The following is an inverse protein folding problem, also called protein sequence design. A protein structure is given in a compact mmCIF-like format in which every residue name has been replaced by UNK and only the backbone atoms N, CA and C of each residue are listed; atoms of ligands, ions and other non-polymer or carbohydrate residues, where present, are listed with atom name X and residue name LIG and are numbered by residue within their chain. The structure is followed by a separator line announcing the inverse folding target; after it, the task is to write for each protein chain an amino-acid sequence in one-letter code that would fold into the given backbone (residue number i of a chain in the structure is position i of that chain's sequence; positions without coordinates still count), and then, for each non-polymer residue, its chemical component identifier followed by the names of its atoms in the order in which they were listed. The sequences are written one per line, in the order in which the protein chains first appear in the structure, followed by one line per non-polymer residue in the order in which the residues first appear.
data_IF_823503515955
#
_entry.id   IF_823503515955
#
_cell.length_a   1.000
_cell.length_b   1.000
_cell.length_c   1.000
_cell.angle_alpha   90.00
_cell.angle_beta   90.00
_cell.angle_gamma   90.00
#
_symmetry.space_group_name_H-M   'P 1'
#
loop_
_entity.id
_entity.type
_entity.pdbx_description
1 polymer ?
#
# COMPACT_ATOMS: atom_id res chain seq x y z
N UNK A 1 91.77 -15.27 24.05
CA UNK A 1 92.02 -17.14 23.82
C UNK A 1 90.26 -17.32 23.43
N UNK A 2 90.34 -17.93 22.01
CA UNK A 2 89.15 -18.60 21.61
C UNK A 2 88.62 -19.91 22.07
N UNK A 3 87.47 -19.82 22.05
CA UNK A 3 86.81 -21.49 22.11
C UNK A 3 85.76 -21.56 22.55
N UNK A 4 84.23 -21.63 21.63
CA UNK A 4 83.98 -22.65 21.14
C UNK A 4 82.27 -22.39 20.32
N UNK A 5 81.79 -22.71 19.00
CA UNK A 5 81.00 -22.72 18.85
C UNK A 5 80.32 -24.11 19.05
N UNK A 6 78.90 -24.38 18.90
CA UNK A 6 78.04 -25.22 18.75
C UNK A 6 76.44 -25.29 18.92
N UNK A 7 76.64 -25.29 17.73
CA UNK A 7 75.45 -25.97 16.90
C UNK A 7 73.82 -26.43 18.02
N UNK A 8 73.10 -25.48 17.36
CA UNK A 8 71.48 -26.18 17.99
C UNK A 8 70.37 -25.13 17.50
N UNK A 9 71.05 -24.46 16.60
CA UNK A 9 70.05 -23.40 15.85
C UNK A 9 69.44 -23.35 14.62
N UNK A 10 69.09 -24.52 14.26
CA UNK A 10 68.41 -24.87 12.85
C UNK A 10 67.18 -25.95 12.91
N UNK A 11 66.81 -26.36 13.66
CA UNK A 11 65.41 -27.38 13.55
C UNK A 11 64.25 -26.67 14.06
N UNK A 12 63.95 -25.30 14.96
CA UNK A 12 62.80 -25.01 14.97
C UNK A 12 61.87 -23.82 14.45
N UNK A 13 62.40 -23.45 12.69
CA UNK A 13 61.95 -23.17 12.03
C UNK A 13 61.37 -23.14 10.78
N UNK A 14 60.94 -24.62 10.59
CA UNK A 14 60.87 -25.02 9.05
C UNK A 14 59.21 -26.39 9.11
N UNK A 15 58.92 -26.00 10.68
CA UNK A 15 56.92 -27.02 10.52
C UNK A 15 56.00 -25.81 10.97
N UNK A 16 56.41 -24.51 10.82
CA UNK A 16 54.80 -23.45 10.83
C UNK A 16 54.52 -22.95 9.81
N UNK A 17 54.78 -23.67 8.61
CA UNK A 17 54.58 -22.57 7.29
C UNK A 17 53.82 -23.57 6.70
N UNK A 18 53.31 -24.72 6.73
CA UNK A 18 52.41 -25.41 6.09
C UNK A 18 50.30 -25.24 6.09
N UNK A 19 50.30 -25.15 7.77
CA UNK A 19 49.18 -24.87 7.81
C UNK A 19 48.10 -23.91 8.03
N UNK A 20 48.77 -22.46 7.13
CA UNK A 20 48.18 -21.42 6.57
C UNK A 20 48.02 -21.11 5.83
N UNK A 21 48.27 -21.96 4.68
CA UNK A 21 48.09 -22.14 3.14
C UNK A 21 46.74 -22.77 2.82
N UNK A 22 46.39 -23.62 3.43
CA UNK A 22 45.58 -24.64 3.57
C UNK A 22 43.63 -23.82 3.97
N UNK A 23 43.40 -22.75 4.31
CA UNK A 23 42.59 -21.91 5.00
C UNK A 23 42.46 -20.62 3.85
N UNK A 24 42.96 -20.54 3.63
CA UNK A 24 42.85 -19.27 2.42
C UNK A 24 42.05 -19.50 1.10
N UNK A 25 41.83 -20.98 0.77
CA UNK A 25 41.34 -21.06 -0.84
C UNK A 25 39.88 -21.49 -0.64
N UNK A 26 39.38 -22.01 0.84
CA UNK A 26 38.24 -22.66 1.02
C UNK A 26 36.92 -21.07 1.04
N UNK A 27 37.18 -20.22 0.92
CA UNK A 27 36.56 -18.77 1.30
C UNK A 27 35.72 -18.56 -0.33
N UNK A 28 36.60 -18.31 -1.35
CA UNK A 28 36.31 -18.27 -2.64
C UNK A 28 35.27 -18.85 -3.25
N UNK A 29 34.34 -19.95 -2.75
CA UNK A 29 33.54 -20.96 -2.83
C UNK A 29 32.10 -20.96 -3.04
N UNK A 30 31.72 -19.98 -1.31
CA UNK A 30 30.75 -20.09 -0.76
C UNK A 30 29.94 -18.57 -0.89
N UNK A 31 30.32 -17.63 -2.08
CA UNK A 31 30.09 -16.43 -2.51
C UNK A 31 29.25 -16.67 -3.97
N UNK A 32 28.99 -17.62 -4.62
CA UNK A 32 28.83 -17.51 -5.63
C UNK A 32 27.63 -18.86 -5.85
N UNK A 33 27.13 -19.44 -4.67
CA UNK A 33 26.12 -19.87 -4.65
C UNK A 33 24.39 -19.74 -3.80
N UNK A 34 24.61 -18.45 -3.54
CA UNK A 34 23.13 -17.55 -2.75
C UNK A 34 22.91 -17.11 -4.30
N UNK A 35 21.47 -17.99 -4.36
CA UNK A 35 19.92 -17.12 -5.10
C UNK A 35 19.91 -16.08 -3.81
N UNK A 36 19.94 -14.93 -4.35
CA UNK A 36 19.64 -13.74 -3.99
C UNK A 36 18.23 -13.73 -4.76
N UNK A 37 16.97 -14.37 -3.80
CA UNK A 37 15.53 -14.30 -4.16
C UNK A 37 15.68 -13.22 -3.58
N UNK A 38 15.74 -12.53 -4.38
CA UNK A 38 15.22 -10.91 -4.46
C UNK A 38 13.72 -11.28 -4.74
N UNK A 39 12.57 -11.51 -3.90
CA UNK A 39 11.49 -11.36 -3.99
C UNK A 39 11.13 -10.21 -4.07
N UNK A 40 11.03 -9.49 -5.18
CA UNK A 40 10.12 -8.54 -5.78
C UNK A 40 8.71 -8.41 -5.24
N UNK A 41 8.91 -7.82 -3.81
CA UNK A 41 7.64 -8.01 -3.42
C UNK A 41 6.33 -7.69 -4.21
N UNK A 42 5.29 -8.19 -4.14
CA UNK A 42 4.09 -7.92 -5.13
C UNK A 42 3.91 -6.36 -5.03
N UNK A 43 3.70 -5.82 -6.09
CA UNK A 43 3.37 -4.42 -6.39
C UNK A 43 1.92 -4.57 -5.93
N UNK A 44 1.14 -4.77 -4.88
CA UNK A 44 -0.24 -4.48 -4.39
C UNK A 44 -0.38 -2.93 -4.64
N UNK A 45 -1.41 -3.07 -5.65
CA UNK A 45 -2.14 -2.10 -6.01
C UNK A 45 -2.60 -1.03 -4.58
N UNK A 46 -3.44 0.31 -4.66
CA UNK A 46 -3.77 0.86 -3.31
C UNK A 46 -4.59 0.23 -2.57
N UNK A 47 -4.93 0.39 -1.31
CA UNK A 47 -5.68 0.00 -0.71
C UNK A 47 -6.67 1.00 0.26
N UNK A 48 -8.12 0.86 -0.37
CA UNK A 48 -8.94 1.97 -0.28
C UNK A 48 -10.40 1.56 0.41
N UNK A 49 -10.75 2.89 1.08
CA UNK A 49 -12.05 2.87 1.66
C UNK A 49 -13.15 3.08 0.62
N UNK A 50 -14.10 2.60 0.65
CA UNK A 50 -15.42 3.05 0.23
C UNK A 50 -16.49 3.50 0.76
N UNK A 51 -17.52 4.50 0.27
CA UNK A 51 -17.97 5.42 1.51
C UNK A 51 -19.27 5.91 0.82
N UNK A 52 -20.63 5.23 0.77
CA UNK A 52 -21.71 5.76 0.28
C UNK A 52 -22.64 6.54 1.07
N UNK A 53 -22.52 7.81 1.23
CA UNK A 53 -22.87 8.63 2.00
C UNK A 53 -24.70 8.71 1.54
N UNK A 54 -25.23 8.29 0.44
CA UNK A 54 -26.80 8.00 -0.10
C UNK A 54 -27.08 6.96 0.28
N UNK A 55 -28.23 7.11 1.66
CA UNK A 55 -29.23 5.61 1.74
C UNK A 55 -30.52 5.58 1.15
N UNK A 56 -30.17 6.74 -0.19
CA UNK A 56 -31.44 6.39 -0.90
C UNK A 56 -30.98 4.92 -1.92
N UNK A 57 -32.46 4.27 -2.70
CA UNK A 57 -32.19 3.83 -3.79
C UNK A 57 -31.40 4.12 -4.81
N UNK A 58 -31.37 5.17 -5.11
CA UNK A 58 -30.36 5.69 -6.36
C UNK A 58 -28.91 5.85 -5.63
N UNK A 59 -28.74 6.06 -4.57
CA UNK A 59 -27.56 5.69 -3.74
C UNK A 59 -26.91 4.21 -3.98
N UNK A 60 -27.81 3.50 -3.50
CA UNK A 60 -27.78 1.78 -3.35
C UNK A 60 -27.43 1.63 -4.93
N UNK A 61 -28.02 2.24 -6.06
CA UNK A 61 -27.46 1.87 -7.31
C UNK A 61 -26.22 2.11 -7.92
N UNK A 62 -25.54 3.30 -7.29
CA UNK A 62 -24.15 3.38 -7.08
C UNK A 62 -23.44 2.76 -6.75
N UNK A 63 -23.70 2.59 -5.53
CA UNK A 63 -22.74 0.85 -4.68
C UNK A 63 -23.28 0.28 -5.56
N UNK A 64 -24.11 -0.61 -6.75
CA UNK A 64 -23.83 -1.66 -7.60
C UNK A 64 -23.33 -1.36 -8.78
N UNK A 65 -23.11 -0.03 -9.18
CA UNK A 65 -22.64 0.28 -10.17
C UNK A 65 -21.29 0.21 -9.89
N UNK A 66 -20.05 0.53 -8.66
CA UNK A 66 -19.17 0.46 -8.09
C UNK A 66 -18.84 -0.94 -7.91
N UNK A 67 -19.54 -1.98 -7.24
CA UNK A 67 -19.76 -3.56 -7.13
C UNK A 67 -19.51 -4.50 -8.52
N UNK A 68 -20.18 -3.90 -9.04
CA UNK A 68 -20.04 -4.53 -10.99
C UNK A 68 -19.21 -4.05 -11.88
N UNK A 69 -18.74 -2.82 -11.64
CA UNK A 69 -16.97 -2.92 -12.04
C UNK A 69 -16.05 -3.06 -11.75
N UNK A 70 -16.45 -3.64 -10.35
CA UNK A 70 -15.01 -4.20 -9.64
C UNK A 70 -14.83 -6.05 -9.55
N UNK A 71 -16.08 -6.01 -10.39
CA UNK A 71 -16.55 -7.82 -10.35
C UNK A 71 -16.20 -8.11 -11.99
N UNK A 72 -16.01 -7.16 -12.67
CA UNK A 72 -15.90 -7.31 -14.20
C UNK A 72 -14.51 -7.84 -14.33
N UNK A 73 -13.89 -8.90 -15.51
CA UNK A 73 -12.90 -9.51 -15.83
C UNK A 73 -11.63 -8.97 -16.06
N UNK A 74 -11.74 -7.22 -16.39
CA UNK A 74 -10.57 -6.26 -16.70
C UNK A 74 -10.82 -4.83 -15.90
N UNK A 75 -10.58 -4.70 -15.20
CA UNK A 75 -10.54 -3.22 -14.45
C UNK A 75 -9.25 -2.55 -14.29
N UNK A 76 -9.28 -1.87 -15.72
CA UNK A 76 -8.29 -0.79 -16.35
C UNK A 76 -9.07 0.26 -15.82
N UNK A 77 -8.80 1.00 -14.37
CA UNK A 77 -8.47 2.27 -14.77
C UNK A 77 -7.08 2.72 -15.05
N UNK A 78 -7.26 3.57 -15.31
CA UNK A 78 -5.67 4.51 -16.35
C UNK A 78 -4.20 3.87 -15.79
N UNK A 79 -4.10 3.26 -14.91
CA UNK A 79 -2.98 2.77 -14.13
C UNK A 79 -3.91 1.29 -13.48
N UNK A 80 -2.71 0.43 -14.05
CA UNK A 80 -3.35 -1.44 -13.34
C UNK A 80 -3.98 -1.46 -11.80
N UNK A 81 -4.96 -1.20 -11.68
CA UNK A 81 -5.72 -1.80 -10.73
C UNK A 81 -6.40 -3.06 -10.79
N UNK A 82 -4.97 -4.28 -10.50
CA UNK A 82 -5.36 -5.49 -10.12
C UNK A 82 -6.48 -6.03 -9.45
N UNK A 83 -7.25 -6.92 -9.87
CA UNK A 83 -7.88 -7.39 -9.00
C UNK A 83 -6.91 -8.51 -8.25
N UNK A 84 -7.13 -8.89 -6.95
CA UNK A 84 -6.27 -9.54 -5.93
C UNK A 84 -4.88 -8.57 -5.67
N UNK A 85 -4.76 -7.93 -6.51
CA UNK A 85 -3.27 -6.84 -5.85
C UNK A 85 -3.94 -5.92 -4.97
N UNK A 86 -4.90 -4.97 -5.28
CA UNK A 86 -5.49 -3.97 -4.59
C UNK A 86 -6.83 -4.49 -3.96
N UNK A 87 -6.99 -3.50 -2.67
CA UNK A 87 -8.12 -3.96 -1.78
C UNK A 87 -9.11 -2.73 -1.54
N UNK A 88 -10.43 -2.90 -1.95
CA UNK A 88 -11.53 -2.16 -1.76
C UNK A 88 -12.31 -2.55 -0.38
N UNK A 89 -12.05 -2.01 0.59
CA UNK A 89 -13.20 -1.58 1.91
C UNK A 89 -14.71 -1.62 1.54
N UNK A 90 -15.12 -2.07 1.19
CA UNK A 90 -16.93 -1.19 1.08
C UNK A 90 -17.93 -1.94 2.43
N UNK A 91 -17.99 -3.82 2.78
CA UNK A 91 -18.66 -4.15 3.09
C UNK A 91 -17.98 -3.98 4.41
N UNK A 92 -16.59 -4.62 5.09
CA UNK A 92 -15.69 -4.31 5.79
C UNK A 92 -15.12 -3.34 6.33
N UNK A 93 -15.66 -2.10 6.21
CA UNK A 93 -15.31 -0.52 6.76
C UNK A 93 -14.45 -0.75 8.06
N UNK A 94 -13.57 -0.39 8.43
CA UNK A 94 -12.87 0.60 9.95
C UNK A 94 -13.65 1.08 10.31
N UNK A 95 -14.11 0.43 11.68
CA UNK A 95 -14.83 0.93 12.56
C UNK A 95 -14.79 2.41 12.89
N UNK A 96 -13.16 2.38 12.76
CA UNK A 96 -12.82 4.07 13.49
C UNK A 96 -13.35 5.18 11.92
N UNK A 97 -13.44 4.37 11.15
CA UNK A 97 -14.06 5.42 9.69
C UNK A 97 -15.52 5.35 9.43
N UNK A 98 -16.22 5.87 10.42
CA UNK A 98 -17.56 5.42 10.56
C UNK A 98 -18.64 7.13 9.59
N UNK A 99 -19.66 7.13 9.41
CA UNK A 99 -20.23 8.00 8.48
C UNK A 99 -20.02 9.38 9.20
N UNK A 100 -19.80 9.64 10.40
CA UNK A 100 -19.97 11.00 11.02
C UNK A 100 -18.29 11.69 10.78
N UNK A 101 -17.54 10.79 10.73
CA UNK A 101 -16.22 10.99 10.46
C UNK A 101 -16.09 11.52 9.33
N UNK A 102 -16.78 10.53 8.08
CA UNK A 102 -16.47 10.91 7.12
C UNK A 102 -17.38 12.43 6.04
N UNK A 103 -18.81 12.66 6.78
CA UNK A 103 -19.68 13.57 6.53
C UNK A 103 -18.83 14.63 7.28
N UNK A 104 -18.43 14.39 8.30
CA UNK A 104 -18.01 15.86 9.27
C UNK A 104 -16.49 16.76 8.39
N UNK A 105 -15.69 15.79 7.99
CA UNK A 105 -14.83 15.53 7.15
C UNK A 105 -14.30 15.81 5.54
N UNK A 106 -15.71 15.35 5.00
CA UNK A 106 -15.73 15.76 3.81
C UNK A 106 -16.57 17.02 3.14
N UNK A 107 -17.99 16.73 3.97
CA UNK A 107 -19.08 17.76 3.65
C UNK A 107 -18.99 19.20 4.90
N UNK A 108 -18.41 18.68 6.00
CA UNK A 108 -18.26 19.70 6.91
C UNK A 108 -16.81 20.33 6.94
N UNK A 109 -15.84 20.05 6.20
CA UNK A 109 -14.69 20.47 5.59
C UNK A 109 -14.18 21.12 7.37
N UNK A 110 -14.27 19.90 8.51
CA UNK A 110 -13.80 20.30 9.37
C UNK A 110 -11.77 19.51 9.55
N UNK A 111 -11.00 20.52 9.47
CA UNK A 111 -9.94 20.20 9.48
C UNK A 111 -9.52 19.12 10.59
N UNK A 112 -10.07 19.53 12.11
CA UNK A 112 -9.86 18.28 13.34
C UNK A 112 -10.38 17.08 12.51
N UNK A 113 -11.50 16.43 11.56
CA UNK A 113 -11.89 15.45 11.75
C UNK A 113 -11.26 14.97 10.14
N UNK A 114 -10.64 15.82 9.57
CA UNK A 114 -9.75 15.78 7.97
C UNK A 114 -8.59 14.81 8.82
N UNK A 115 -8.02 15.68 10.00
CA UNK A 115 -6.79 15.16 10.39
C UNK A 115 -6.81 13.78 11.25
N UNK A 116 -8.20 13.11 12.02
CA UNK A 116 -8.41 12.17 12.96
C UNK A 116 -8.82 11.36 11.44
N UNK A 117 -9.33 11.83 10.30
CA UNK A 117 -8.86 10.76 9.01
C UNK A 117 -8.02 10.26 8.60
N UNK A 118 -6.90 11.17 8.58
CA UNK A 118 -5.85 10.57 8.00
C UNK A 118 -5.19 9.53 9.00
N UNK A 119 -5.38 9.99 10.10
CA UNK A 119 -4.83 9.29 11.24
C UNK A 119 -5.50 7.77 11.49
N UNK A 120 -6.50 7.84 11.20
CA UNK A 120 -7.43 6.53 11.29
C UNK A 120 -7.31 5.25 10.02
N UNK A 121 -6.96 5.81 8.76
CA UNK A 121 -6.10 5.44 7.48
C UNK A 121 -4.69 4.86 8.02
N UNK A 122 -4.23 5.83 8.02
CA UNK A 122 -2.15 5.55 8.47
C UNK A 122 -2.44 4.20 9.33
N UNK A 123 -3.22 4.47 10.32
CA UNK A 123 -3.20 3.18 11.49
C UNK A 123 -3.92 1.85 11.23
N UNK A 124 -4.69 2.32 10.35
CA UNK A 124 -5.06 0.65 10.22
C UNK A 124 -4.48 -0.22 9.34
N UNK A 125 -4.98 -1.79 10.19
CA UNK A 125 -4.13 -2.63 10.33
C UNK A 125 -5.57 -3.74 10.23
N UNK A 126 -5.24 -4.73 9.03
CA UNK A 126 -6.12 -5.71 8.99
C UNK A 126 -5.66 -6.98 9.80
N UNK A 127 -6.46 -7.94 10.18
CA UNK A 127 -6.42 -9.04 10.83
C UNK A 127 -5.99 -9.99 9.92
N UNK A 128 -6.31 -10.12 8.77
CA UNK A 128 -6.81 -10.90 7.61
C UNK A 128 -5.22 -10.98 6.71
N UNK A 129 -4.53 -9.55 6.81
CA UNK A 129 -3.41 -9.16 5.95
C UNK A 129 -2.83 -8.11 7.25
N UNK A 130 -2.25 -8.37 7.71
CA UNK A 130 -1.18 -7.83 9.15
C UNK A 130 0.00 -7.62 8.18
N UNK A 131 0.44 -7.89 7.33
CA UNK A 131 1.79 -7.35 6.52
C UNK A 131 1.10 -5.86 6.23
N UNK A 132 0.36 -5.65 5.93
CA UNK A 132 -0.45 -4.50 5.19
C UNK A 132 -0.69 -3.23 6.34
N UNK A 133 -0.03 -2.20 6.16
CA UNK A 133 0.11 -1.60 7.03
C UNK A 133 -0.46 -0.33 6.48
N UNK A 134 -1.40 -0.03 6.87
CA UNK A 134 -2.53 1.74 6.65
C UNK A 134 -3.18 1.24 5.29
N UNK A 135 -4.16 2.43 4.94
CA UNK A 135 -5.12 2.20 4.17
C UNK A 135 -4.55 3.24 3.03
N UNK A 136 -4.26 3.32 2.01
CA UNK A 136 -4.09 4.42 1.04
C UNK A 136 -4.83 5.71 0.58
N UNK A 137 -6.22 5.36 0.77
CA UNK A 137 -7.05 6.78 1.39
C UNK A 137 -8.66 5.96 0.95
N UNK A 138 -9.30 6.68 0.74
CA UNK A 138 -11.04 6.93 1.12
C UNK A 138 -11.32 7.37 -0.39
N UNK A 139 -12.73 6.99 -0.73
CA UNK A 139 -12.94 7.26 -1.46
C UNK A 139 -14.93 7.30 -1.06
N UNK A 140 -15.65 8.74 -1.88
CA UNK A 140 -16.83 8.86 -1.10
C UNK A 140 -17.72 9.49 -1.86
N UNK A 141 -19.07 8.97 -2.40
CA UNK A 141 -19.77 9.16 -3.03
C UNK A 141 -20.76 10.26 -2.04
N UNK A 142 -21.61 11.26 -2.36
CA UNK A 142 -22.51 11.99 -1.68
C UNK A 142 -23.35 12.84 -3.01
N UNK A 143 -24.85 12.56 -2.41
CA UNK A 143 -25.69 13.54 -3.45
C UNK A 143 -25.41 15.18 -2.59
N UNK A 144 -24.86 15.14 -1.60
CA UNK A 144 -25.15 16.68 -1.14
C UNK A 144 -24.25 17.48 -1.21
N UNK A 145 -24.14 19.00 -1.28
CA UNK A 145 -25.41 19.73 -2.19
C UNK A 145 -25.87 19.08 -3.69
N UNK A 146 -24.47 18.36 -4.40
CA UNK A 146 -24.50 17.90 -5.44
C UNK A 146 -24.06 16.45 -5.32
N UNK A 147 -24.22 15.91 -6.71
CA UNK A 147 -24.26 14.33 -6.46
C UNK A 147 -22.63 14.26 -7.65
N UNK A 148 -21.67 13.87 -6.17
CA UNK A 148 -20.07 13.86 -6.63
C UNK A 148 -19.70 12.40 -5.53
N UNK A 149 -18.75 12.08 -6.34
CA UNK A 149 -17.28 11.08 -5.87
C UNK A 149 -16.40 12.23 -5.46
N UNK A 150 -15.63 12.18 -4.44
CA UNK A 150 -14.81 12.68 -3.51
C UNK A 150 -13.40 11.61 -3.19
N UNK A 151 -12.33 12.19 -2.99
CA UNK A 151 -10.97 11.31 -2.73
C UNK A 151 -10.31 12.24 -1.51
N UNK A 152 -10.10 10.98 -0.60
CA UNK A 152 -8.99 11.41 0.60
C UNK A 152 -7.68 10.34 0.07
N UNK A 153 -6.60 11.17 0.33
CA UNK A 153 -4.94 10.10 0.03
C UNK A 153 -4.78 10.44 1.23
N UNK A 154 -4.05 9.29 2.00
CA UNK A 154 -3.43 9.10 3.42
C UNK A 154 -2.11 9.68 3.20
N UNK A 155 -2.09 11.32 4.26
CA UNK A 155 -0.84 12.01 3.79
C UNK A 155 -1.28 13.24 3.41
N UNK A 156 -2.32 13.20 2.53
CA UNK A 156 -2.74 14.68 1.81
C UNK A 156 -3.24 15.94 2.73
N UNK A 157 -3.23 17.02 1.75
CA UNK A 157 -3.93 18.12 2.20
C UNK A 157 -5.04 18.37 2.29
N UNK A 158 -5.89 17.99 0.92
CA UNK A 158 -6.84 18.52 0.36
C UNK A 158 -7.73 17.11 -0.04
N UNK A 159 -8.95 17.34 -0.32
CA UNK A 159 -9.70 16.65 -0.79
C UNK A 159 -10.12 16.63 -2.23
N UNK A 160 -10.05 15.41 -2.95
CA UNK A 160 -10.73 16.17 -4.16
C UNK A 160 -11.74 15.04 -4.87
N UNK A 161 -12.60 15.79 -5.98
CA UNK A 161 -13.67 15.75 -6.21
C UNK A 161 -14.05 15.71 -7.28
N UNK A 162 -15.22 14.84 -8.04
CA UNK A 162 -15.51 14.62 -9.41
C UNK A 162 -17.04 14.65 -9.43
N UNK A 163 -18.03 16.01 -9.83
CA UNK A 163 -18.93 15.28 -10.23
C UNK A 163 -19.64 14.43 -11.18
N UNK A 164 -20.37 13.63 -10.62
CA UNK A 164 -21.14 12.56 -11.54
C UNK A 164 -22.53 12.69 -11.94
N UNK A 165 -22.90 14.12 -11.75
CA UNK A 165 -24.48 14.14 -12.40
C UNK A 165 -24.56 15.92 -11.91
N UNK A 166 -25.55 16.45 -12.94
CA UNK A 166 -26.06 17.35 -12.44
C UNK A 166 -26.89 17.66 -11.84
N UNK A 167 -27.95 18.35 -10.68
CA UNK A 167 -28.61 18.32 -9.55
C UNK A 167 -29.72 17.82 -10.46
N UNK A 168 -30.59 16.92 -10.22
CA UNK A 168 -31.65 16.50 -10.32
C UNK A 168 -32.01 15.13 -11.27
N UNK A 169 -30.36 14.80 -11.69
CA UNK A 169 -30.04 14.01 -12.53
C UNK A 169 -30.05 12.71 -11.85
N UNK A 170 -30.44 11.42 -11.91
CA UNK A 170 -29.42 9.87 -11.73
C UNK A 170 -28.20 10.10 -12.06
N UNK A 171 -27.23 9.40 -11.50
CA UNK A 171 -25.89 8.98 -11.69
C UNK A 171 -26.40 7.84 -12.95
N UNK A 172 -25.35 8.34 -13.93
CA UNK A 172 -25.37 7.00 -15.30
C UNK A 172 -23.99 6.38 -14.79
N UNK A 173 -23.71 5.44 -14.91
CA UNK A 173 -22.87 4.16 -14.93
C UNK A 173 -21.37 4.60 -15.01
N UNK A 174 -21.43 5.24 -17.06
CA UNK A 174 -19.97 5.68 -17.01
C UNK A 174 -19.19 6.88 -16.28
N UNK A 175 -20.13 7.56 -15.76
CA UNK A 175 -19.93 9.31 -15.42
C UNK A 175 -19.29 8.19 -13.42
N UNK A 176 -19.91 7.16 -13.13
CA UNK A 176 -19.62 7.17 -11.53
C UNK A 176 -18.38 6.05 -11.64
N UNK A 177 -17.76 5.13 -12.73
CA UNK A 177 -16.77 4.36 -13.04
C UNK A 177 -15.58 5.50 -13.88
N UNK A 178 -15.87 6.14 -14.17
CA UNK A 178 -14.48 7.57 -14.70
C UNK A 178 -14.54 8.29 -13.28
N UNK A 179 -15.34 8.80 -12.58
CA UNK A 179 -15.06 9.67 -11.75
C UNK A 179 -14.33 8.41 -10.56
N UNK A 180 -14.49 7.42 -10.01
CA UNK A 180 -14.15 6.34 -9.06
C UNK A 180 -12.75 6.12 -10.06
N UNK A 181 -12.42 5.87 -11.18
CA UNK A 181 -10.61 5.80 -11.45
C UNK A 181 -10.45 6.93 -11.56
N UNK A 182 -10.46 7.99 -11.95
CA UNK A 182 -9.78 9.37 -11.64
C UNK A 182 -9.65 9.65 -10.04
N UNK A 183 -10.27 9.11 -9.51
CA UNK A 183 -10.38 9.55 -7.82
C UNK A 183 -9.35 8.39 -7.19
N UNK A 184 -9.00 7.20 -7.84
CA UNK A 184 -8.24 6.28 -7.18
C UNK A 184 -6.90 7.28 -5.97
N UNK A 185 -6.57 6.84 -5.11
CA UNK A 185 -5.51 7.20 -4.46
C UNK A 185 -4.11 6.45 -4.61
N UNK A 186 -3.08 7.30 -5.04
CA UNK A 186 -1.96 6.74 -5.49
C UNK A 186 -1.51 5.71 -4.16
N UNK A 187 -1.27 4.73 -4.50
CA UNK A 187 -0.03 4.17 -3.30
C UNK A 187 0.77 5.14 -2.46
N UNK A 188 0.63 4.97 -1.21
CA UNK A 188 0.98 5.44 0.34
C UNK A 188 1.75 4.84 1.07
N UNK A 189 1.21 4.19 1.68
CA UNK A 189 1.70 2.75 2.77
C UNK A 189 3.16 2.06 1.66
N UNK A 190 4.29 2.28 2.78
CA UNK A 190 5.52 1.97 3.00
C UNK A 190 5.57 0.20 2.32
N UNK A 191 6.03 0.11 1.21
CA UNK A 191 6.43 -1.05 0.50
C UNK A 191 7.28 -1.55 0.94
#
# INVERSE_FOLDING_TARGET
MQLQISDDMALFFRSRSFAFKLLRQGVLLFAVLSPLFSFAGYAGGPYVVWVNLDRSSDGEKVDQIIVDFLSGKSIECDGQWKMGDSLLYMKRRPPSIDDELVRDAFLGKKKTKMKQLDVALRRYRDAEFPHHEGLDGIIVYSRQPEMKIMSFTAGARRIESVAVASQGNVPVKEDVEDAFCALLPPITRAS
#
